data_IF_110930068923
#
_entry.id   IF_110930068923
#
_cell.length_a   1.000
_cell.length_b   1.000
_cell.length_c   1.000
_cell.angle_alpha   90.00
_cell.angle_beta   90.00
_cell.angle_gamma   90.00
#
_symmetry.space_group_name_H-M   'P 1'
#
loop_
_entity.id
_entity.type
_entity.pdbx_description
1 polymer ?
#
# COMPACT_ATOMS: atom_id res chain seq x y z
N UNK A 1 -14.93 6.78 6.46
CA UNK A 1 -14.11 7.07 4.85
C UNK A 1 -14.04 5.51 4.12
N UNK A 2 -13.90 6.11 2.26
CA UNK A 2 -13.20 5.16 2.07
C UNK A 2 -12.02 5.24 1.88
N UNK A 3 -10.85 4.68 2.21
CA UNK A 3 -9.52 4.83 2.32
C UNK A 3 -8.32 4.03 0.94
N UNK A 4 -7.87 4.33 0.09
CA UNK A 4 -7.17 3.21 -0.88
C UNK A 4 -5.68 3.81 -0.22
N UNK A 5 -5.33 2.65 0.12
CA UNK A 5 -3.83 2.43 0.23
C UNK A 5 -3.19 1.72 -0.34
N UNK A 6 -1.62 2.02 -1.31
CA UNK A 6 -0.88 1.85 -1.62
C UNK A 6 -0.21 0.31 -1.06
N UNK A 7 0.81 -0.25 -1.73
CA UNK A 7 1.25 -1.54 -0.82
C UNK A 7 2.95 -0.96 -0.99
N UNK A 8 3.62 -1.46 -1.94
CA UNK A 8 4.69 -1.02 -2.47
C UNK A 8 5.58 0.71 -1.94
N UNK A 9 6.32 0.96 -1.39
CA UNK A 9 7.05 1.78 -0.46
C UNK A 9 5.47 2.47 0.40
N UNK A 10 4.90 2.30 0.58
CA UNK A 10 4.09 2.92 1.68
C UNK A 10 3.86 2.01 2.84
N UNK A 11 3.17 0.19 2.84
CA UNK A 11 3.39 -0.68 3.98
C UNK A 11 4.32 -1.08 3.90
N UNK A 12 5.35 -1.66 2.98
CA UNK A 12 6.22 -2.56 3.22
C UNK A 12 7.34 -1.83 2.12
N UNK A 13 8.95 -2.26 2.04
CA UNK A 13 9.76 -1.37 1.51
C UNK A 13 10.42 -3.45 0.83
N UNK A 14 10.53 -2.66 -1.01
CA UNK A 14 11.70 -3.27 -1.73
C UNK A 14 12.82 -2.95 -1.70
N UNK A 15 13.54 -3.84 -1.15
CA UNK A 15 15.49 -3.76 -1.00
C UNK A 15 16.24 -3.81 -2.13
N UNK A 16 15.83 -4.77 -2.78
CA UNK A 16 16.73 -5.26 -3.89
C UNK A 16 15.85 -4.06 -5.06
N UNK A 17 17.05 -3.11 -5.31
CA UNK A 17 16.35 -2.35 -6.35
C UNK A 17 17.10 -2.20 -7.92
N UNK A 18 17.55 -3.26 -8.10
CA UNK A 18 18.34 -3.98 -9.33
C UNK A 18 16.99 -3.82 -10.34
N UNK A 19 17.45 -2.73 -10.55
CA UNK A 19 16.24 -1.96 -11.82
C UNK A 19 16.45 -2.74 -13.53
N UNK A 20 17.90 -3.69 -13.57
CA UNK A 20 18.14 -4.58 -14.74
C UNK A 20 16.81 -6.09 -14.67
N UNK A 21 16.51 -6.28 -13.59
CA UNK A 21 15.62 -7.22 -13.31
C UNK A 21 14.06 -6.78 -12.94
N UNK A 22 13.17 -7.94 -13.28
CA UNK A 22 11.84 -7.96 -12.47
C UNK A 22 11.71 -7.95 -11.49
N UNK A 23 11.21 -6.86 -10.52
CA UNK A 23 11.26 -6.90 -8.84
C UNK A 23 10.51 -7.90 -8.16
N UNK A 24 11.25 -9.15 -7.43
CA UNK A 24 10.59 -9.97 -6.73
C UNK A 24 9.71 -9.35 -5.38
N UNK A 25 8.96 -9.16 -5.96
CA UNK A 25 7.51 -8.72 -4.28
C UNK A 25 7.55 -9.91 -3.09
N UNK A 26 7.90 -10.95 -3.14
CA UNK A 26 8.14 -11.95 -2.23
C UNK A 26 9.45 -11.78 -1.48
N UNK A 27 10.62 -10.62 -1.27
CA UNK A 27 11.45 -10.57 -0.90
C UNK A 27 11.16 -8.76 0.26
N UNK A 28 9.62 -8.36 0.04
CA UNK A 28 9.53 -7.22 0.35
C UNK A 28 9.25 -7.14 1.96
N UNK A 29 9.90 -6.39 2.77
CA UNK A 29 9.75 -6.17 4.22
C UNK A 29 9.03 -5.27 4.41
N UNK A 30 7.56 -5.59 5.66
CA UNK A 30 6.94 -4.40 6.10
C UNK A 30 8.00 -3.69 6.79
N UNK A 31 6.44 -2.53 6.62
CA UNK A 31 6.76 -1.01 7.50
C UNK A 31 5.83 -1.05 8.58
N UNK A 32 6.06 -2.04 9.80
CA UNK A 32 5.41 -2.07 10.76
C UNK A 32 4.76 -0.92 11.40
N UNK A 33 5.54 0.29 11.29
CA UNK A 33 4.80 2.02 11.58
C UNK A 33 3.33 1.80 10.94
N UNK A 34 3.79 1.94 10.03
CA UNK A 34 2.91 2.30 8.55
C UNK A 34 1.42 1.63 8.75
N UNK A 35 1.81 -0.15 9.04
CA UNK A 35 0.60 -0.88 9.07
C UNK A 35 -0.17 -0.17 10.29
N UNK A 36 0.33 -0.44 11.44
CA UNK A 36 -0.31 -0.08 12.51
C UNK A 36 -1.15 1.03 12.51
N UNK A 37 -0.77 1.85 11.51
CA UNK A 37 -1.56 3.32 11.23
C UNK A 37 -2.35 2.94 10.38
N UNK A 38 -3.05 2.60 9.00
CA UNK A 38 -3.55 1.84 8.63
C UNK A 38 -4.49 1.24 9.36
N UNK A 39 -4.62 0.13 10.40
CA UNK A 39 -4.54 -0.77 11.03
C UNK A 39 -5.98 0.01 11.97
N UNK A 40 -5.44 0.94 12.33
CA UNK A 40 -6.53 1.85 13.44
C UNK A 40 -7.11 2.72 12.84
N UNK A 41 -6.83 3.05 11.55
CA UNK A 41 -8.37 3.47 10.67
C UNK A 41 -9.28 2.45 10.28
N UNK A 42 -8.55 1.53 10.29
CA UNK A 42 -10.25 0.30 9.54
C UNK A 42 -10.77 0.08 11.09
N UNK A 43 -9.90 -0.06 12.36
CA UNK A 43 -10.42 -0.25 13.86
C UNK A 43 -11.42 1.16 13.90
N UNK A 44 -11.25 2.16 13.40
CA UNK A 44 -12.06 3.12 13.51
C UNK A 44 -13.18 3.16 12.77
N UNK A 45 -13.48 2.15 11.83
CA UNK A 45 -14.38 2.11 11.10
C UNK A 45 -14.42 2.63 9.40
N UNK A 46 -13.27 2.81 9.03
CA UNK A 46 -12.85 3.32 7.97
C UNK A 46 -12.99 2.18 6.50
N UNK A 47 -12.90 2.03 5.40
CA UNK A 47 -12.97 1.00 4.42
C UNK A 47 -11.89 0.98 3.63
N UNK A 48 -10.84 0.31 3.94
CA UNK A 48 -9.37 -0.25 3.93
C UNK A 48 -9.24 -0.62 2.55
N UNK A 49 -9.19 -0.29 1.52
CA UNK A 49 -8.71 -1.19 0.25
C UNK A 49 -7.11 -0.87 -0.58
N UNK A 50 -6.53 -2.18 -0.42
CA UNK A 50 -4.87 -2.43 -0.66
C UNK A 50 -5.12 -2.09 -2.45
N UNK A 51 -4.53 -1.28 -2.70
CA UNK A 51 -4.66 -0.98 -4.08
C UNK A 51 -2.94 -0.98 -4.88
N UNK A 52 -2.59 -1.84 -6.13
CA UNK A 52 -0.97 -2.13 -5.87
C UNK A 52 -1.02 -2.25 -7.32
N UNK A 53 0.31 -1.82 -7.97
CA UNK A 53 0.67 -2.14 -9.33
C UNK A 53 1.24 -3.01 -9.91
N UNK A 54 1.52 -3.84 -8.49
CA UNK A 54 2.86 -5.39 -8.57
C UNK A 54 1.56 -5.92 -10.09
N UNK A 55 2.55 -6.21 -10.73
CA UNK A 55 2.40 -7.13 -12.09
C UNK A 55 1.69 -6.36 -13.34
N UNK A 56 1.74 -4.96 -13.12
CA UNK A 56 1.40 -3.99 -13.89
C UNK A 56 2.06 -3.52 -15.36
N UNK A 57 3.60 -3.82 -15.22
CA UNK A 57 4.36 -3.65 -16.51
C UNK A 57 4.76 -5.30 -17.17
N UNK A 58 4.71 -6.36 -16.07
CA UNK A 58 4.94 -7.85 -17.00
C UNK A 58 4.50 -8.82 -16.75
N UNK A 59 2.82 -8.54 -16.52
CA UNK A 59 1.57 -9.30 -16.71
C UNK A 59 1.27 -10.70 -15.75
N UNK A 60 2.85 -10.40 -14.59
CA UNK A 60 2.49 -11.49 -13.80
C UNK A 60 1.45 -11.33 -12.49
N UNK A 61 0.84 -12.09 -12.32
CA UNK A 61 -0.04 -12.50 -11.29
C UNK A 61 0.45 -12.35 -9.95
N UNK A 62 0.09 -11.41 -8.76
CA UNK A 62 0.95 -10.82 -7.70
C UNK A 62 -0.11 -11.10 -6.93
N UNK A 63 -1.67 -11.54 -7.26
CA UNK A 63 -2.81 -11.76 -6.02
C UNK A 63 -2.18 -12.81 -4.83
N UNK A 64 -2.01 -13.81 -5.09
CA UNK A 64 -1.80 -14.46 -4.23
C UNK A 64 -0.19 -14.60 -3.11
N UNK A 65 0.19 -13.99 -4.04
CA UNK A 65 1.84 -13.28 -2.84
C UNK A 65 1.88 -12.24 -2.16
N UNK A 66 0.33 -11.42 -2.50
CA UNK A 66 0.33 -10.06 -2.00
C UNK A 66 -0.52 -10.34 -0.99
N UNK A 67 -1.65 -11.19 -1.14
CA UNK A 67 -2.57 -11.65 0.02
C UNK A 67 -1.75 -12.39 1.03
N UNK A 68 -1.06 -13.13 0.59
CA UNK A 68 -0.90 -13.91 1.95
C UNK A 68 0.22 -13.10 2.48
N UNK A 69 0.83 -11.75 1.90
CA UNK A 69 2.07 -10.97 3.19
C UNK A 69 0.80 -9.90 3.95
N UNK A 70 0.23 -9.21 3.09
CA UNK A 70 -1.05 -8.78 4.11
C UNK A 70 -1.40 -9.43 5.10
N UNK A 71 -2.02 -10.25 5.18
CA UNK A 71 -1.91 -11.80 6.02
C UNK A 71 -1.25 -12.06 7.15
N UNK A 72 0.36 -12.27 6.57
CA UNK A 72 1.57 -12.37 7.23
C UNK A 72 1.65 -11.21 8.21
N UNK A 73 1.68 -9.94 7.61
CA UNK A 73 2.09 -8.47 8.20
C UNK A 73 1.17 -8.41 9.02
N UNK A 74 -0.16 -8.79 9.24
CA UNK A 74 -1.20 -8.30 10.45
C UNK A 74 -2.24 -7.11 9.63
N UNK A 75 -1.73 -6.70 8.49
CA UNK A 75 -3.11 -6.24 7.99
C UNK A 75 -4.22 -6.24 8.35
N UNK A 76 -4.94 -5.28 8.68
CA UNK A 76 -6.24 -5.35 8.35
C UNK A 76 -6.96 -4.49 7.35
N UNK A 77 -7.85 -4.84 6.72
CA UNK A 77 -8.35 -4.50 5.35
C UNK A 77 -9.69 -5.21 4.81
N UNK A 78 -10.49 -4.52 3.71
CA UNK A 78 -12.10 -4.75 3.27
C UNK A 78 -11.78 -5.41 1.67
N UNK A 79 -10.75 -4.73 1.62
CA UNK A 79 -10.55 -5.34 -0.20
C UNK A 79 -8.89 -5.12 -0.66
N UNK A 80 -8.74 -6.04 -1.71
CA UNK A 80 -7.49 -5.75 -2.40
C UNK A 80 -7.63 -5.82 -3.68
N UNK A 81 -7.64 -5.05 -4.15
CA UNK A 81 -7.37 -4.68 -5.55
C UNK A 81 -5.98 -4.55 -6.31
N UNK A 82 -5.83 -5.30 -7.13
CA UNK A 82 -4.53 -4.88 -8.33
C UNK A 82 -4.63 -4.69 -9.85
N UNK A 83 -3.96 -3.89 -10.44
CA UNK A 83 -4.21 -3.35 -11.89
C UNK A 83 -4.11 -2.12 -12.11
N UNK A 84 -3.73 -1.23 -10.45
CA UNK A 84 -3.37 0.07 -10.55
C UNK A 84 -2.22 0.32 -11.81
N UNK A 85 -2.10 1.27 -12.26
CA UNK A 85 -1.18 1.87 -13.21
C UNK A 85 -0.40 2.11 -12.84
N UNK A 86 0.91 1.47 -13.43
CA UNK A 86 2.65 2.16 -13.16
C UNK A 86 2.61 3.60 -13.96
N UNK A 87 2.91 4.12 -12.47
CA UNK A 87 3.04 5.67 -13.60
C UNK A 87 4.54 6.49 -12.27
N UNK A 88 4.97 7.85 -12.70
CA UNK A 88 6.15 8.19 -12.27
C UNK A 88 5.56 9.36 -11.47
N UNK A 89 4.25 9.91 -11.50
CA UNK A 89 3.82 10.94 -10.71
C UNK A 89 2.55 11.00 -10.85
N UNK A 90 1.51 10.72 -9.66
CA UNK A 90 0.32 10.66 -9.37
C UNK A 90 -0.17 12.57 -8.70
N UNK A 91 -1.08 12.76 -9.49
CA UNK A 91 -1.47 14.26 -8.97
C UNK A 91 -3.10 14.21 -8.92
N UNK A 92 -3.64 14.22 -7.61
CA UNK A 92 -4.61 14.52 -6.94
C UNK A 92 -4.84 15.09 -6.06
N UNK A 93 -6.18 15.08 -5.64
CA UNK A 93 -6.68 16.34 -4.82
C UNK A 93 -7.06 15.56 -3.27
N UNK A 94 -6.81 14.31 -3.03
CA UNK A 94 -6.99 13.61 -2.00
C UNK A 94 -5.96 12.46 -1.42
N UNK A 95 -4.86 12.97 -2.15
CA UNK A 95 -3.72 11.99 -1.46
C UNK A 95 -2.92 12.23 -0.40
N UNK A 96 -2.52 11.06 -0.01
CA UNK A 96 -1.74 11.49 1.50
C UNK A 96 -0.07 10.64 0.47
N UNK A 97 0.79 11.85 0.86
CA UNK A 97 2.18 11.24 0.47
C UNK A 97 2.54 10.78 1.71
N UNK A 98 2.83 9.71 2.21
CA UNK A 98 3.60 8.61 3.11
C UNK A 98 4.95 9.41 3.35
N UNK A 99 5.83 9.54 2.80
CA UNK A 99 7.06 10.37 3.23
C UNK A 99 6.75 12.06 3.48
N UNK A 100 5.43 12.19 3.69
CA UNK A 100 5.31 13.64 4.22
C UNK A 100 4.59 13.28 5.62
N UNK A 101 3.94 12.41 5.80
CA UNK A 101 3.11 12.06 7.17
C UNK A 101 4.05 11.93 8.09
N UNK A 102 3.80 12.60 9.54
CA UNK A 102 3.92 12.53 10.45
C UNK A 102 3.54 11.82 11.17
N UNK A 103 2.22 11.85 11.26
CA UNK A 103 1.24 11.03 12.03
C UNK A 103 0.05 11.33 10.90
N UNK A 104 -0.82 9.68 10.93
CA UNK A 104 -1.66 9.95 9.65
C UNK A 104 -3.36 10.58 10.13
N UNK A 105 -2.97 10.33 12.17
CA UNK A 105 -4.19 11.13 12.25
C UNK A 105 -4.16 12.77 12.30
N UNK A 106 -3.40 13.26 11.70
CA UNK A 106 -3.38 14.91 11.96
C UNK A 106 -3.41 15.31 10.32
N UNK A 107 -3.42 13.83 9.31
CA UNK A 107 -3.84 14.22 7.66
C UNK A 107 -5.33 13.72 7.84
N UNK A 108 -6.22 12.85 8.36
CA UNK A 108 -7.44 12.67 8.47
C UNK A 108 -8.01 13.85 8.70
N UNK A 109 -8.46 14.89 9.64
CA UNK A 109 -9.30 15.75 9.87
C UNK A 109 -9.55 16.57 8.35
N UNK A 110 -8.20 16.87 7.58
CA UNK A 110 -8.27 17.57 6.35
C UNK A 110 -9.17 17.10 5.19
N UNK A 111 -9.71 15.25 5.88
CA UNK A 111 -9.95 15.08 4.35
C UNK A 111 -11.78 14.72 4.81
N UNK A 112 -12.40 14.74 6.12
CA UNK A 112 -13.58 14.99 6.19
C UNK A 112 -14.18 16.02 5.95
#
# INVERSE_FOLDING_TARGET
MIIFVDVDETICKNEDDDKSKPRDYELATPVEDNIKAVNKLYDEGHHITYWTARGARTGIDWTDVTRRQLDKWGCKYNDLKLGKPHYDVYIDDKSINTRRWESLDRCLPELS
#
